data_IF_027343543849
#
_entry.id   IF_027343543849
#
_cell.length_a   1.000
_cell.length_b   1.000
_cell.length_c   1.000
_cell.angle_alpha   90.00
_cell.angle_beta   90.00
_cell.angle_gamma   90.00
#
_symmetry.space_group_name_H-M   'P 1'
#
loop_
_entity.id
_entity.type
_entity.pdbx_description
1 polymer ?
#
# COMPACT_ATOMS: atom_id res chain seq x y z
N UNK A 1 49.61 -3.66 -0.82
CA UNK A 1 48.57 -3.61 -2.42
C UNK A 1 47.28 -4.49 -1.58
N UNK A 2 45.67 -4.09 -1.53
CA UNK A 2 44.51 -4.38 -1.50
C UNK A 2 44.33 -5.42 -2.63
N UNK A 3 44.47 -6.98 -2.04
CA UNK A 3 44.05 -8.03 -2.97
C UNK A 3 42.65 -7.51 -3.60
N UNK A 4 42.68 -7.70 -5.06
CA UNK A 4 41.33 -7.54 -5.71
C UNK A 4 41.30 -9.09 -5.89
N UNK A 5 39.36 -8.51 -5.60
CA UNK A 5 38.36 -10.22 -5.47
C UNK A 5 37.84 -10.42 -7.43
N UNK A 6 37.92 -11.85 -7.76
CA UNK A 6 36.99 -12.04 -8.48
C UNK A 6 35.85 -11.84 -8.48
N UNK A 7 34.91 -11.08 -9.71
CA UNK A 7 33.71 -11.01 -9.71
C UNK A 7 33.05 -11.99 -9.64
N UNK A 8 32.82 -13.28 -9.23
CA UNK A 8 32.13 -14.48 -8.51
C UNK A 8 32.25 -14.87 -6.90
N UNK A 9 33.67 -14.42 -6.90
CA UNK A 9 33.97 -14.06 -5.42
C UNK A 9 33.49 -12.69 -4.50
N UNK A 10 33.41 -12.02 -5.29
CA UNK A 10 32.45 -10.91 -4.77
C UNK A 10 31.25 -10.87 -4.97
N UNK A 11 30.43 -11.48 -5.89
CA UNK A 11 29.36 -11.64 -5.57
C UNK A 11 28.47 -12.73 -4.42
N UNK A 12 29.67 -13.61 -4.37
CA UNK A 12 29.39 -14.72 -3.43
C UNK A 12 29.32 -13.89 -1.44
N UNK A 13 30.20 -12.82 -1.74
CA UNK A 13 30.49 -12.23 -0.29
C UNK A 13 29.57 -11.60 -0.41
N UNK A 14 28.61 -10.67 -0.89
CA UNK A 14 27.77 -9.67 -1.38
C UNK A 14 26.69 -10.36 -1.15
N UNK A 15 26.25 -11.75 -1.29
CA UNK A 15 25.14 -12.07 -1.76
C UNK A 15 24.40 -12.27 -2.88
N UNK A 16 24.97 -11.82 -4.31
CA UNK A 16 24.50 -11.56 -5.39
C UNK A 16 24.65 -12.85 -6.34
N UNK A 17 23.83 -12.36 -7.49
CA UNK A 17 24.59 -13.14 -8.98
C UNK A 17 25.81 -12.29 -9.47
N UNK A 18 26.31 -12.83 -10.12
CA UNK A 18 27.92 -12.38 -10.54
C UNK A 18 26.86 -12.10 -11.97
N UNK A 19 26.08 -12.65 -12.64
CA UNK A 19 25.26 -11.60 -13.64
C UNK A 19 24.89 -10.19 -13.32
N UNK A 20 24.33 -9.85 -12.07
CA UNK A 20 24.21 -8.57 -11.60
C UNK A 20 25.52 -7.62 -11.39
N UNK A 21 26.83 -8.56 -10.65
CA UNK A 21 27.87 -7.72 -10.74
C UNK A 21 28.48 -6.96 -12.22
N UNK A 22 28.47 -8.27 -12.93
CA UNK A 22 28.65 -8.06 -14.70
C UNK A 22 27.74 -6.72 -15.20
N UNK A 23 26.29 -6.97 -14.92
CA UNK A 23 25.44 -5.26 -15.42
C UNK A 23 25.87 -4.03 -14.63
N UNK A 24 26.11 -4.02 -13.54
CA UNK A 24 26.79 -2.70 -12.73
C UNK A 24 28.16 -2.34 -13.48
N UNK A 25 28.70 -3.30 -13.74
CA UNK A 25 30.58 -3.10 -14.09
C UNK A 25 29.46 -2.20 -15.61
N UNK A 26 29.05 -2.54 -16.47
CA UNK A 26 28.53 -2.16 -17.96
C UNK A 26 27.97 -0.99 -17.81
N UNK A 27 27.27 -0.63 -16.65
CA UNK A 27 26.44 0.29 -16.14
C UNK A 27 27.47 1.37 -15.61
N UNK A 28 28.40 0.81 -15.06
CA UNK A 28 30.21 2.27 -15.12
C UNK A 28 29.54 2.05 -13.08
N UNK A 29 28.85 1.61 -12.43
CA UNK A 29 28.36 2.42 -11.47
C UNK A 29 29.48 1.11 -10.39
N UNK A 30 30.00 0.32 -10.73
CA UNK A 30 31.43 -0.50 -10.03
C UNK A 30 32.20 -0.24 -10.67
N UNK A 31 33.26 -0.10 -10.48
CA UNK A 31 35.09 0.32 -10.59
C UNK A 31 35.65 -1.04 -10.71
N UNK A 32 36.08 -1.71 -11.78
CA UNK A 32 37.00 -2.39 -11.47
C UNK A 32 38.50 -2.11 -12.18
N UNK A 33 39.23 -2.55 -10.82
CA UNK A 33 40.94 -2.49 -11.68
C UNK A 33 41.45 -2.73 -12.35
N UNK A 34 42.42 -2.42 -13.19
CA UNK A 34 43.68 -2.59 -14.55
C UNK A 34 43.32 -4.31 -14.77
N UNK A 35 43.36 -4.87 -14.11
CA UNK A 35 43.42 -6.17 -14.22
C UNK A 35 41.89 -6.96 -14.24
N UNK A 36 40.77 -6.14 -13.88
CA UNK A 36 39.38 -6.91 -14.12
C UNK A 36 39.27 -7.25 -12.71
N UNK A 37 39.92 -7.25 -11.68
CA UNK A 37 39.42 -7.53 -10.28
C UNK A 37 38.19 -6.44 -9.98
N UNK A 38 37.75 -6.58 -8.67
CA UNK A 38 37.00 -5.70 -7.72
C UNK A 38 37.65 -5.72 -6.19
N UNK A 39 37.10 -4.47 -5.62
CA UNK A 39 37.53 -3.94 -4.39
C UNK A 39 36.85 -4.51 -3.43
N UNK A 40 37.57 -5.51 -2.17
CA UNK A 40 36.96 -6.51 -1.38
C UNK A 40 36.27 -5.25 -0.47
N UNK A 41 36.78 -4.14 -0.53
CA UNK A 41 36.27 -2.75 0.52
C UNK A 41 34.68 -2.67 0.10
N UNK A 42 33.90 -2.38 -1.10
CA UNK A 42 32.79 -2.59 -1.69
C UNK A 42 31.65 -3.64 -1.52
N UNK A 43 32.32 -4.66 -0.92
CA UNK A 43 31.51 -5.12 -0.53
C UNK A 43 30.46 -5.11 0.83
N UNK A 44 29.21 -5.06 0.88
CA UNK A 44 28.25 -4.77 1.79
C UNK A 44 28.15 -3.40 1.93
N UNK A 45 28.52 -2.23 1.00
CA UNK A 45 28.43 -1.31 0.95
C UNK A 45 26.98 -0.33 -0.16
N UNK A 46 26.54 0.54 -0.52
CA UNK A 46 25.43 0.83 -1.28
C UNK A 46 25.93 0.76 -2.31
N UNK A 47 26.46 0.50 -3.17
CA UNK A 47 26.76 0.31 -4.43
C UNK A 47 25.43 0.05 -5.23
N UNK A 48 24.62 -1.08 -4.96
CA UNK A 48 22.93 -1.64 -4.64
C UNK A 48 22.09 -0.29 -5.39
N UNK A 49 22.40 0.52 -4.29
CA UNK A 49 20.83 1.23 -4.45
C UNK A 49 20.79 2.28 -5.70
N UNK A 50 21.86 2.55 -6.69
CA UNK A 50 21.84 3.37 -8.32
C UNK A 50 21.29 1.71 -8.60
N UNK A 51 21.09 0.53 -8.70
CA UNK A 51 20.00 -0.21 -9.35
C UNK A 51 18.77 -0.12 -8.69
N UNK A 52 18.74 -0.03 -7.45
CA UNK A 52 16.87 0.42 -6.84
C UNK A 52 16.31 1.41 -7.23
N UNK A 53 17.06 2.44 -7.57
CA UNK A 53 16.66 3.52 -8.23
C UNK A 53 15.92 3.60 -9.63
N UNK A 54 16.64 2.57 -10.33
CA UNK A 54 16.33 2.36 -11.48
C UNK A 54 15.63 1.44 -12.13
N UNK A 55 15.43 0.36 -11.26
CA UNK A 55 14.32 -0.53 -11.32
C UNK A 55 13.38 -0.17 -10.47
N UNK A 56 11.88 0.13 -11.50
CA UNK A 56 10.87 1.01 -10.44
C UNK A 56 10.63 -0.75 -10.20
N UNK A 57 10.09 -0.55 -8.29
CA UNK A 57 9.86 -2.21 -8.06
C UNK A 57 7.95 -1.41 -8.35
N UNK A 58 7.21 -2.49 -9.26
CA UNK A 58 6.01 -2.49 -8.66
C UNK A 58 5.44 -2.81 -7.71
N UNK A 59 4.81 -1.86 -6.92
CA UNK A 59 4.47 -1.85 -6.09
C UNK A 59 4.08 -3.18 -5.53
N UNK A 60 4.30 -3.79 -5.00
CA UNK A 60 3.91 -5.30 -4.24
C UNK A 60 2.85 -5.39 -2.77
N UNK A 61 2.81 -3.78 -2.50
CA UNK A 61 1.66 -3.68 -1.72
C UNK A 61 -0.02 -3.29 -2.42
N UNK A 62 -0.36 -3.32 -3.75
CA UNK A 62 -1.80 -2.93 -4.55
C UNK A 62 -2.40 -4.10 -3.97
N UNK A 63 -2.29 -5.28 -3.64
CA UNK A 63 -2.75 -6.55 -3.42
C UNK A 63 -3.11 -6.78 -1.85
N UNK A 64 -3.62 -6.41 -1.07
CA UNK A 64 -4.02 -6.48 0.18
C UNK A 64 -5.95 -6.91 -0.37
N UNK A 65 -6.08 -7.60 -1.19
CA UNK A 65 -7.13 -8.22 -1.30
C UNK A 65 -7.84 -9.56 -0.31
N UNK A 66 -8.43 -9.58 0.55
CA UNK A 66 -8.71 -11.12 1.41
C UNK A 66 -9.26 -11.90 -0.16
N UNK A 67 -8.69 -13.07 0.44
CA UNK A 67 -9.08 -14.14 -0.82
C UNK A 67 -10.45 -14.87 -0.49
N UNK A 68 -11.12 -14.00 -2.15
CA UNK A 68 -11.99 -14.56 -2.02
C UNK A 68 -12.00 -15.48 -3.63
N UNK A 69 -12.37 -16.44 -3.32
CA UNK A 69 -12.08 -17.97 -3.57
C UNK A 69 -13.02 -17.57 -4.97
N UNK A 70 -12.77 -17.01 -5.75
CA UNK A 70 -13.19 -17.37 -7.43
C UNK A 70 -12.32 -18.11 -8.00
N UNK A 71 -13.32 -18.88 -8.77
CA UNK A 71 -12.64 -19.74 -9.66
C UNK A 71 -11.15 -19.51 -10.62
N UNK A 72 -10.69 -20.21 -10.81
CA UNK A 72 -9.23 -19.70 -11.27
C UNK A 72 -9.34 -18.77 -12.54
N UNK A 73 -8.08 -17.86 -12.19
CA UNK A 73 -8.29 -17.30 -13.80
C UNK A 73 -8.05 -18.38 -14.90
N UNK A 74 -9.17 -18.33 -15.65
CA UNK A 74 -8.68 -18.48 -17.06
C UNK A 74 -7.64 -17.79 -17.81
N UNK A 75 -6.10 -17.65 -17.08
CA UNK A 75 -5.27 -17.22 -18.43
C UNK A 75 -5.56 -17.77 -19.64
N UNK A 76 -6.09 -17.49 -20.59
CA UNK A 76 -5.64 -18.27 -22.00
C UNK A 76 -4.51 -17.70 -22.08
N UNK A 77 -3.67 -17.95 -22.16
CA UNK A 77 -2.36 -17.18 -22.73
C UNK A 77 -3.05 -17.57 -24.70
N UNK A 78 -2.17 -16.30 -25.08
CA UNK A 78 -2.40 -16.07 -26.30
C UNK A 78 -1.47 -17.83 -27.27
N UNK A 79 -2.49 -18.46 -27.84
CA UNK A 79 -1.37 -19.49 -28.47
C UNK A 79 -0.90 -18.82 -29.58
N UNK A 80 0.29 -19.06 -28.88
CA UNK A 80 1.54 -18.38 -30.21
C UNK A 80 1.81 -19.57 -30.65
N UNK A 81 1.55 -19.79 -32.03
CA UNK A 81 2.19 -21.09 -32.52
C UNK A 81 3.35 -21.20 -33.11
N UNK A 82 4.33 -22.36 -33.39
CA UNK A 82 5.66 -22.86 -32.94
C UNK A 82 6.28 -21.80 -34.33
N UNK A 83 6.91 -20.39 -33.94
CA UNK A 83 7.38 -19.97 -34.66
C UNK A 83 6.82 -18.31 -35.26
N UNK A 84 5.53 -18.53 -34.63
CA UNK A 84 4.75 -17.14 -34.66
C UNK A 84 5.56 -15.63 -33.92
N UNK A 85 5.62 -14.85 -34.37
CA UNK A 85 6.31 -13.65 -34.16
C UNK A 85 4.82 -12.74 -33.07
N UNK A 86 5.48 -12.45 -32.12
CA UNK A 86 4.30 -11.53 -31.45
C UNK A 86 2.80 -10.19 -32.27
N UNK A 87 4.03 -9.68 -32.93
CA UNK A 87 3.35 -8.80 -33.85
C UNK A 87 2.41 -10.26 -35.03
N UNK A 88 2.81 -11.29 -35.35
CA UNK A 88 2.05 -11.81 -36.54
C UNK A 88 0.62 -12.95 -35.62
N UNK A 89 0.94 -12.68 -34.15
CA UNK A 89 -0.15 -13.40 -33.20
C UNK A 89 -1.39 -12.44 -33.09
N UNK A 90 -0.57 -11.02 -32.73
CA UNK A 90 -1.77 -10.12 -32.69
C UNK A 90 -2.34 -9.52 -34.04
N UNK A 91 -1.95 -9.74 -35.31
CA UNK A 91 -2.49 -9.66 -36.55
C UNK A 91 -3.83 -11.06 -36.80
N UNK A 92 -3.33 -12.12 -36.41
CA UNK A 92 -4.58 -12.91 -36.50
C UNK A 92 -5.75 -12.89 -35.87
N UNK A 93 -5.27 -12.26 -34.35
CA UNK A 93 -6.33 -12.16 -33.49
C UNK A 93 -7.33 -11.13 -33.79
N UNK A 94 -6.44 -10.04 -34.51
CA UNK A 94 -7.40 -8.61 -34.85
C UNK A 94 -8.28 -9.60 -36.54
N UNK A 95 -7.68 -10.07 -37.22
CA UNK A 95 -8.52 -10.86 -38.51
C UNK A 95 -9.33 -11.82 -38.21
N UNK A 96 -9.15 -12.79 -36.86
CA UNK A 96 -10.01 -13.97 -36.72
C UNK A 96 -10.93 -13.16 -36.06
N UNK A 97 -11.58 -11.77 -36.28
CA UNK A 97 -12.47 -10.78 -35.59
C UNK A 97 -13.14 -10.88 -34.13
N UNK A 98 -11.87 -11.64 -33.45
CA UNK A 98 -12.14 -11.78 -31.90
C UNK A 98 -11.77 -10.60 -30.87
N UNK A 99 -11.27 -9.51 -32.23
CA UNK A 99 -10.96 -8.01 -31.43
C UNK A 99 -11.64 -7.74 -31.92
N UNK A 100 -13.40 -7.26 -31.94
CA UNK A 100 -14.16 -6.11 -32.14
C UNK A 100 -14.11 -4.60 -32.15
N UNK A 101 -13.16 -4.37 -32.20
CA UNK A 101 -12.06 -3.17 -31.79
C UNK A 101 -11.13 -2.78 -32.78
N UNK A 102 -10.79 -1.39 -33.43
CA UNK A 102 -10.18 -0.73 -34.04
C UNK A 102 -8.64 -0.95 -32.70
N UNK A 103 -7.59 -0.61 -33.60
CA UNK A 103 -6.66 -0.43 -32.78
C UNK A 103 -6.90 1.26 -31.98
N UNK A 104 -6.73 1.87 -33.07
CA UNK A 104 -7.42 3.56 -32.66
C UNK A 104 -8.24 3.81 -31.33
N UNK A 105 -9.17 2.60 -31.49
CA UNK A 105 -10.28 2.99 -30.37
C UNK A 105 -9.84 2.23 -28.96
N UNK A 106 -8.97 1.13 -29.38
CA UNK A 106 -8.48 0.82 -27.91
C UNK A 106 -7.44 1.29 -27.54
N UNK A 107 -6.46 2.44 -28.14
CA UNK A 107 -5.60 3.09 -27.57
C UNK A 107 -6.24 4.53 -26.95
N UNK A 108 -7.14 4.51 -27.21
CA UNK A 108 -8.41 6.09 -26.84
C UNK A 108 -8.65 5.20 -25.16
N UNK A 109 -9.20 4.14 -25.71
CA UNK A 109 -9.86 3.48 -24.30
C UNK A 109 -8.71 3.76 -23.19
N UNK A 110 -7.71 2.97 -23.52
CA UNK A 110 -6.45 2.92 -22.49
C UNK A 110 -5.55 4.12 -22.35
N UNK A 111 -5.29 5.48 -22.48
CA UNK A 111 -5.00 6.61 -22.64
C UNK A 111 -6.56 7.04 -21.59
N UNK A 112 -7.63 6.50 -22.35
CA UNK A 112 -8.78 7.51 -21.07
C UNK A 112 -9.41 6.99 -19.60
N UNK A 113 -8.19 5.34 -19.58
CA UNK A 113 -8.19 4.74 -18.08
C UNK A 113 -7.05 5.21 -17.27
N UNK A 114 -6.33 5.49 -18.48
CA UNK A 114 -5.13 6.20 -17.77
C UNK A 114 -4.80 7.04 -17.06
N UNK A 115 -5.81 8.19 -17.45
CA UNK A 115 -6.19 9.60 -16.76
C UNK A 115 -6.92 9.32 -15.99
N UNK A 116 -7.72 8.46 -15.98
CA UNK A 116 -8.71 8.18 -14.60
C UNK A 116 -8.07 8.09 -13.28
N UNK A 117 -7.45 6.59 -13.89
CA UNK A 117 -6.04 6.06 -12.77
C UNK A 117 -5.12 7.49 -12.18
N UNK A 118 -4.66 8.12 -13.02
CA UNK A 118 -4.00 8.97 -12.44
C UNK A 118 -4.28 10.30 -11.88
N UNK A 119 -5.22 10.73 -11.94
CA UNK A 119 -6.56 11.77 -11.21
C UNK A 119 -6.97 10.89 -10.42
N UNK A 120 -7.17 9.86 -10.18
CA UNK A 120 -7.63 8.97 -8.84
C UNK A 120 -6.30 9.50 -7.92
N UNK A 121 -5.03 8.59 -8.53
CA UNK A 121 -3.66 9.19 -7.58
C UNK A 121 -3.34 10.14 -7.15
N UNK A 122 -3.38 11.29 -8.07
CA UNK A 122 -3.68 12.76 -7.65
C UNK A 122 -4.68 13.32 -6.16
N UNK A 123 -5.80 12.96 -6.48
CA UNK A 123 -6.72 12.65 -5.76
C UNK A 123 -6.30 12.71 -4.15
N UNK A 124 -5.87 11.20 -4.44
CA UNK A 124 -5.33 10.67 -2.75
C UNK A 124 -4.06 11.22 -2.41
N UNK A 125 -3.08 11.72 -3.31
CA UNK A 125 -1.98 12.27 -3.04
C UNK A 125 -2.09 13.41 -2.16
N UNK A 126 -3.23 14.40 -2.91
CA UNK A 126 -3.36 15.95 -2.60
C UNK A 126 -4.13 15.67 -1.29
N UNK A 127 -5.01 14.54 -0.99
CA UNK A 127 -5.84 14.37 0.37
C UNK A 127 -7.04 14.56 0.20
N UNK A 128 -7.52 14.24 -0.50
CA UNK A 128 -9.02 14.51 -1.47
C UNK A 128 -9.87 13.26 -1.27
N UNK A 129 -9.26 12.16 -2.02
CA UNK A 129 -9.65 10.56 -1.38
C UNK A 129 -8.69 10.33 -0.13
N UNK A 130 -9.37 9.01 0.39
CA UNK A 130 -8.68 8.20 1.53
C UNK A 130 -9.32 6.88 1.26
N UNK A 131 -9.19 6.02 1.53
CA UNK A 131 -9.37 4.53 1.83
C UNK A 131 -10.97 4.55 2.42
N UNK A 132 -11.22 4.22 2.20
CA UNK A 132 -12.93 3.94 3.00
C UNK A 132 -12.70 3.07 4.26
N UNK A 133 -11.44 1.59 4.13
CA UNK A 133 -11.55 0.91 5.37
C UNK A 133 -10.37 1.26 6.43
N UNK A 134 -9.30 2.25 5.78
CA UNK A 134 -8.84 3.01 6.55
C UNK A 134 -9.54 4.44 7.33
N UNK A 135 -10.52 5.03 6.98
CA UNK A 135 -11.07 6.34 7.39
C UNK A 135 -12.06 5.72 8.54
N UNK A 136 -13.17 4.02 8.11
CA UNK A 136 -14.14 3.77 8.84
C UNK A 136 -13.00 2.91 9.88
N UNK A 137 -11.28 2.55 10.04
CA UNK A 137 -10.77 2.26 11.13
C UNK A 137 -10.32 3.39 12.03
N UNK A 138 -10.21 4.70 11.16
CA UNK A 138 -9.38 5.75 12.38
C UNK A 138 -11.12 6.09 12.96
N UNK A 139 -11.96 6.21 12.23
CA UNK A 139 -13.27 6.71 13.05
C UNK A 139 -13.79 6.15 13.99
N UNK A 140 -13.47 4.52 13.85
CA UNK A 140 -13.91 3.59 15.03
C UNK A 140 -12.94 3.88 16.34
N UNK A 141 -11.67 4.14 15.97
CA UNK A 141 -10.55 3.54 16.99
C UNK A 141 -11.17 5.27 18.02
N UNK A 142 -11.25 6.22 16.78
CA UNK A 142 -11.48 7.72 17.89
C UNK A 142 -12.77 7.60 19.16
N UNK A 143 -13.70 7.41 18.37
CA UNK A 143 -15.04 6.90 19.05
C UNK A 143 -14.90 5.61 20.29
N UNK A 144 -13.97 5.00 19.82
CA UNK A 144 -13.66 4.12 20.91
C UNK A 144 -13.08 4.61 22.27
N UNK A 145 -12.17 5.29 21.77
CA UNK A 145 -10.68 5.94 22.96
C UNK A 145 -11.79 7.34 23.78
N UNK A 146 -12.85 7.47 23.29
CA UNK A 146 -13.67 8.57 23.31
C UNK A 146 -14.69 8.00 24.51
N UNK A 147 -15.32 6.96 24.06
CA UNK A 147 -16.05 6.41 25.41
C UNK A 147 -15.62 5.49 26.48
N UNK A 148 -14.02 5.37 25.85
CA UNK A 148 -13.52 4.88 26.71
C UNK A 148 -12.95 6.06 27.63
N UNK A 149 -13.11 7.21 27.61
CA UNK A 149 -12.56 8.66 28.32
C UNK A 149 -13.26 8.51 29.21
N UNK A 150 -14.85 8.70 28.71
CA UNK A 150 -16.10 9.04 29.47
C UNK A 150 -16.36 7.66 30.61
N UNK A 151 -15.92 6.83 30.25
CA UNK A 151 -16.73 5.57 30.75
C UNK A 151 -15.27 5.52 32.44
N UNK A 152 -13.79 5.88 32.00
CA UNK A 152 -13.15 6.61 33.08
C UNK A 152 -13.61 7.90 33.94
N UNK A 153 -13.72 8.85 33.16
CA UNK A 153 -14.37 10.46 33.83
C UNK A 153 -15.35 10.19 34.74
N UNK A 154 -16.24 9.58 35.41
CA UNK A 154 -16.37 9.75 37.03
C UNK A 154 -15.59 9.02 37.65
N UNK A 155 -14.98 8.63 37.76
CA UNK A 155 -13.46 8.00 38.83
C UNK A 155 -12.83 9.00 39.02
N UNK A 156 -12.17 9.83 38.02
CA UNK A 156 -11.32 10.88 37.77
C UNK A 156 -12.50 12.31 38.64
N UNK A 157 -13.59 12.53 37.98
CA UNK A 157 -14.01 14.02 38.20
C UNK A 157 -14.74 14.10 39.39
N UNK A 158 -15.61 12.60 39.94
CA UNK A 158 -16.23 12.96 40.70
C UNK A 158 -15.96 12.86 41.95
N UNK A 159 -14.45 12.40 43.16
CA UNK A 159 -14.50 12.82 43.89
C UNK A 159 -14.19 14.77 43.90
N UNK A 160 -13.47 14.73 42.85
CA UNK A 160 -13.26 16.65 42.54
C UNK A 160 -14.55 17.30 43.31
N UNK A 161 -15.52 16.81 42.35
CA UNK A 161 -17.13 17.64 42.45
C UNK A 161 -17.71 17.23 43.39
N UNK A 162 -17.58 16.24 44.52
CA UNK A 162 -18.15 16.11 45.72
C UNK A 162 -17.66 16.55 46.53
N UNK A 163 -16.07 17.02 46.59
CA UNK A 163 -15.04 17.72 47.35
C UNK A 163 -15.51 19.35 46.71
N UNK A 164 -16.07 20.01 46.28
CA UNK A 164 -16.48 21.41 45.57
C UNK A 164 -18.01 21.68 46.44
N UNK A 165 -18.84 20.95 46.26
CA UNK A 165 -20.09 20.24 46.25
C UNK A 165 -19.94 20.31 48.46
N UNK A 166 -19.72 19.76 48.89
CA UNK A 166 -19.31 18.94 50.09
C UNK A 166 -20.30 17.80 50.15
N UNK A 167 -19.99 17.19 49.31
CA UNK A 167 -20.86 15.35 49.33
C UNK A 167 -20.01 14.43 49.22
N UNK A 168 -20.53 13.30 49.72
CA UNK A 168 -19.83 11.67 49.80
C UNK A 168 -19.34 11.62 48.18
N UNK A 169 -18.39 11.43 48.10
CA UNK A 169 -17.44 10.98 46.99
C UNK A 169 -18.08 10.22 46.49
N UNK A 170 -18.15 8.88 46.99
CA UNK A 170 -18.28 7.18 46.57
C UNK A 170 -19.86 7.60 45.77
N UNK A 171 -20.97 8.37 46.43
CA UNK A 171 -22.33 8.11 45.89
C UNK A 171 -22.26 9.29 44.45
N UNK A 172 -21.31 10.61 44.80
CA UNK A 172 -21.08 10.87 43.52
C UNK A 172 -20.67 10.66 42.22
N UNK A 173 -19.94 9.61 42.45
CA UNK A 173 -19.07 8.83 41.51
C UNK A 173 -20.02 8.05 40.96
N UNK A 174 -20.70 6.85 42.36
CA UNK A 174 -21.65 6.19 41.82
C UNK A 174 -22.76 6.86 40.62
N UNK A 175 -23.35 7.63 40.98
CA UNK A 175 -24.51 8.97 40.21
C UNK A 175 -23.96 8.80 39.18
N UNK A 176 -23.08 9.53 38.52
CA UNK A 176 -22.00 9.66 37.68
C UNK A 176 -21.55 8.78 36.51
N UNK A 177 -21.67 7.59 37.14
CA UNK A 177 -21.27 6.05 36.13
C UNK A 177 -22.54 5.83 36.03
N UNK A 178 -23.66 6.05 36.24
CA UNK A 178 -24.68 5.17 35.81
C UNK A 178 -25.50 6.06 34.79
N UNK A 179 -25.05 7.76 35.32
CA UNK A 179 -25.97 8.55 33.85
C UNK A 179 -24.96 8.56 33.04
N UNK A 180 -23.64 8.69 32.93
CA UNK A 180 -22.70 8.65 31.45
C UNK A 180 -22.79 6.95 30.91
N UNK A 181 -22.95 6.12 32.01
CA UNK A 181 -23.48 4.85 31.09
C UNK A 181 -24.67 4.46 30.16
N UNK A 182 -26.01 5.53 30.67
CA UNK A 182 -26.51 5.77 29.83
C UNK A 182 -26.81 6.73 28.03
N UNK A 183 -25.70 7.46 29.31
CA UNK A 183 -25.44 8.06 27.59
C UNK A 183 -25.05 7.93 26.89
N UNK A 184 -23.93 7.06 26.93
CA UNK A 184 -22.79 5.97 25.70
C UNK A 184 -23.77 5.36 25.16
N UNK A 185 -24.87 4.47 26.19
CA UNK A 185 -25.88 3.42 25.33
C UNK A 185 -26.82 4.53 24.48
N UNK A 186 -27.41 5.23 24.75
CA UNK A 186 -28.11 6.05 23.91
C UNK A 186 -27.34 6.75 22.37
N UNK A 187 -26.11 7.18 22.85
CA UNK A 187 -25.30 7.48 22.01
C UNK A 187 -25.19 6.12 21.02
N UNK A 188 -24.82 5.40 21.47
CA UNK A 188 -24.82 4.02 20.51
C UNK A 188 -25.56 3.27 19.93
N UNK A 189 -27.08 3.99 19.99
CA UNK A 189 -27.90 3.88 18.99
C UNK A 189 -28.31 4.87 17.87
N UNK A 190 -27.59 5.64 17.49
CA UNK A 190 -28.00 6.64 16.39
C UNK A 190 -29.11 6.17 15.38
N UNK A 191 -30.24 6.94 14.98
CA UNK A 191 -31.00 7.06 13.96
C UNK A 191 -30.30 7.77 12.96
N UNK A 192 -29.62 7.24 12.20
CA UNK A 192 -29.08 7.42 10.87
C UNK A 192 -29.90 8.05 9.87
N UNK A 193 -30.04 9.12 10.13
CA UNK A 193 -31.34 10.30 9.46
C UNK A 193 -30.12 10.79 8.06
N UNK A 194 -30.09 9.69 6.92
CA UNK A 194 -29.25 10.23 6.00
C UNK A 194 -30.39 10.86 5.37
N UNK A 195 -30.99 11.07 5.12
CA UNK A 195 -32.25 12.13 4.35
C UNK A 195 -31.98 13.58 4.67
N UNK A 196 -31.40 13.93 5.39
CA UNK A 196 -31.72 15.33 5.97
C UNK A 196 -30.71 16.13 5.34
N UNK A 197 -29.72 15.81 4.49
CA UNK A 197 -28.15 16.55 4.46
C UNK A 197 -28.51 16.23 2.53
N UNK A 198 -29.32 16.14 2.17
CA UNK A 198 -29.71 16.35 0.27
C UNK A 198 -30.49 17.66 0.21
N UNK A 199 -30.18 18.57 0.39
CA UNK A 199 -30.06 19.94 -0.03
C UNK A 199 -29.63 20.52 -0.36
#
# INVERSE_FOLDING_TARGET
>A
MPAGISLREFARRDGCSDTLVRKALKANRLKAFEDGSLDPALVGTAWREANAKGANPANPSANSSHPVRSSQPVRSEPVISDGESLQDAAKRLADSGAVKMTYAEALEKKETYLALLRQLEYEQKSGALVEFDTAQAILFEEFRAQRDAWLNWPTRVGPLLAADLGLEADKVTEALTAYVHKQITDLGEPEANFTEREG
#
